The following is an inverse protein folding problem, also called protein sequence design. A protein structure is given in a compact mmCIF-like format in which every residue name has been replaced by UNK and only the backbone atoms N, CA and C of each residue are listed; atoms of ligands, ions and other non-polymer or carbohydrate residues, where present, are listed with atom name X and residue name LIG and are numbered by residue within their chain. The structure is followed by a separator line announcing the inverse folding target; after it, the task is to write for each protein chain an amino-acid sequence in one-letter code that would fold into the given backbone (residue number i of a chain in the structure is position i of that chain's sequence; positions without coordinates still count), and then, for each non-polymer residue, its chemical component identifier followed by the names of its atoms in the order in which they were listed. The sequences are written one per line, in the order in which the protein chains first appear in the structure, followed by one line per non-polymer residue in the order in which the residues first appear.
data_IF_952522900498
#
_entry.id   IF_952522900498
#
_cell.length_a   1.000
_cell.length_b   1.000
_cell.length_c   1.000
_cell.angle_alpha   90.00
_cell.angle_beta   90.00
_cell.angle_gamma   90.00
#
_symmetry.space_group_name_H-M   'P 1'
#
loop_
_entity.id
_entity.type
_entity.pdbx_description
1 polymer ?
#
# COMPACT_ATOMS: atom_id res chain seq x y z
N UNK A 1 -36.38 22.31 17.98
CA UNK A 1 -35.63 23.74 17.30
C UNK A 1 -34.24 23.87 18.27
N UNK A 2 -34.34 24.23 19.57
CA UNK A 2 -33.47 24.16 20.74
C UNK A 2 -32.18 23.23 20.70
N UNK A 3 -32.36 21.73 19.97
CA UNK A 3 -31.62 20.79 20.27
C UNK A 3 -30.52 21.13 18.97
N UNK A 4 -31.03 21.68 18.26
CA UNK A 4 -30.60 21.88 16.75
C UNK A 4 -29.50 23.08 16.66
N UNK A 5 -29.82 24.43 17.62
CA UNK A 5 -29.49 25.50 17.62
C UNK A 5 -28.01 24.91 18.57
N UNK A 6 -28.46 24.51 19.54
CA UNK A 6 -27.22 23.77 20.49
C UNK A 6 -26.37 23.43 19.51
N UNK A 7 -26.48 22.51 18.91
CA UNK A 7 -25.59 21.50 18.05
C UNK A 7 -24.80 22.04 17.08
N UNK A 8 -25.52 23.15 16.42
CA UNK A 8 -24.92 24.20 15.39
C UNK A 8 -24.02 25.25 15.78
N UNK A 9 -24.37 25.81 17.73
CA UNK A 9 -23.43 26.31 18.26
C UNK A 9 -21.85 25.79 18.68
N UNK A 10 -22.22 24.51 18.95
CA UNK A 10 -21.16 23.23 19.35
C UNK A 10 -20.62 23.55 17.86
N UNK A 11 -20.80 22.95 16.62
CA UNK A 11 -20.51 22.50 15.76
C UNK A 11 -19.49 23.78 15.30
N UNK A 12 -20.44 24.94 15.29
CA UNK A 12 -19.66 26.05 15.15
C UNK A 12 -18.22 26.50 15.83
N UNK A 13 -18.22 26.23 17.27
CA UNK A 13 -16.90 26.22 18.04
C UNK A 13 -15.85 24.95 17.81
N UNK A 14 -16.61 24.05 17.80
CA UNK A 14 -15.72 22.93 17.33
C UNK A 14 -15.14 22.95 15.80
N UNK A 15 -15.71 23.40 14.88
CA UNK A 15 -15.03 23.45 13.69
C UNK A 15 -13.80 24.10 13.62
N UNK A 16 -13.51 25.39 14.69
CA UNK A 16 -12.52 25.87 15.02
C UNK A 16 -11.61 24.92 16.27
N UNK A 17 -11.76 23.83 16.19
CA UNK A 17 -11.22 22.46 17.24
C UNK A 17 -10.17 22.38 16.45
N UNK A 18 -8.72 22.58 16.27
CA UNK A 18 -7.76 21.80 15.72
C UNK A 18 -7.38 20.06 15.86
N UNK A 19 -7.84 19.97 17.54
CA UNK A 19 -7.24 18.41 17.97
C UNK A 19 -8.15 17.31 17.68
N UNK A 20 -8.85 17.52 16.42
CA UNK A 20 -9.84 16.40 15.89
C UNK A 20 -9.72 16.23 14.30
N UNK A 21 -8.41 16.96 13.81
CA UNK A 21 -8.58 16.91 12.08
C UNK A 21 -7.65 15.55 11.75
N UNK A 22 -6.47 15.21 13.12
CA UNK A 22 -5.04 14.43 13.16
C UNK A 22 -6.30 12.81 13.16
N UNK A 23 -7.15 12.69 13.61
CA UNK A 23 -7.83 11.67 13.72
C UNK A 23 -8.35 10.69 11.87
N UNK A 24 -8.60 11.86 11.52
CA UNK A 24 -8.69 11.52 9.85
C UNK A 24 -7.49 11.20 9.14
N UNK A 25 -5.88 11.25 9.69
CA UNK A 25 -4.71 11.16 9.39
C UNK A 25 -4.41 9.92 9.49
N UNK A 26 -4.88 9.53 11.03
CA UNK A 26 -4.71 7.93 11.54
C UNK A 26 -5.57 7.58 10.81
N UNK A 27 -6.98 7.12 10.60
CA UNK A 27 -7.52 6.46 9.27
C UNK A 27 -7.24 6.39 8.42
N UNK A 28 -6.67 7.11 7.44
CA UNK A 28 -5.69 7.22 6.30
C UNK A 28 -5.01 6.22 6.42
N UNK A 29 -3.76 5.94 7.01
CA UNK A 29 -2.62 5.79 7.34
C UNK A 29 -2.87 3.79 7.83
N UNK A 30 -3.77 3.95 8.33
CA UNK A 30 -4.42 2.60 8.55
C UNK A 30 -4.87 1.87 7.47
N UNK A 31 -5.72 2.58 6.32
CA UNK A 31 -6.15 1.71 5.63
C UNK A 31 -5.04 1.85 4.69
N UNK A 32 -3.99 2.87 4.21
CA UNK A 32 -3.05 2.52 3.30
C UNK A 32 -2.55 1.51 3.64
N UNK A 33 -2.12 1.18 5.24
CA UNK A 33 -0.95 -0.31 5.41
C UNK A 33 -2.11 -1.47 5.39
N UNK A 34 -3.59 -1.00 5.18
CA UNK A 34 -4.23 -2.08 4.95
C UNK A 34 -4.79 -2.60 3.37
N UNK A 35 -4.65 -1.93 2.88
CA UNK A 35 -4.55 -1.65 1.30
C UNK A 35 -3.30 -2.31 0.49
N UNK A 36 -2.11 -1.91 1.12
CA UNK A 36 -0.61 -2.84 0.62
C UNK A 36 -0.87 -3.78 0.84
N UNK A 37 -1.34 -4.72 2.22
CA UNK A 37 -1.77 -5.91 2.52
C UNK A 37 -2.54 -6.89 1.60
N UNK A 38 -3.73 -6.02 1.38
CA UNK A 38 -4.76 -6.25 0.54
C UNK A 38 -4.17 -6.69 -0.82
N UNK A 39 -3.55 -5.35 -1.80
CA UNK A 39 -3.43 -5.81 -2.86
C UNK A 39 -1.87 -6.70 -3.24
N UNK A 40 -1.01 -6.91 -1.95
CA UNK A 40 -0.21 -8.65 -1.83
C UNK A 40 -0.88 -9.31 -2.24
N UNK A 41 -1.84 -9.53 -1.02
CA UNK A 41 -3.01 -11.18 -1.59
C UNK A 41 -3.70 -10.96 -2.68
N UNK A 42 -4.02 -10.03 -3.11
CA UNK A 42 -4.39 -10.47 -4.51
C UNK A 42 -3.69 -10.53 -5.38
N UNK A 43 -2.59 -10.11 -5.62
CA UNK A 43 -1.36 -10.51 -6.47
C UNK A 43 -0.74 -12.00 -6.50
N UNK A 44 -0.90 -12.39 -5.10
CA UNK A 44 -0.06 -13.65 -4.86
C UNK A 44 -1.27 -14.75 -5.05
N UNK A 45 -2.54 -14.29 -4.89
CA UNK A 45 -3.37 -14.91 -5.62
C UNK A 45 -3.71 -15.43 -7.19
N UNK A 46 -3.18 -13.98 -8.03
CA UNK A 46 -3.38 -14.05 -9.25
C UNK A 46 -2.00 -14.79 -9.63
N UNK A 47 -1.43 -14.51 -8.94
CA UNK A 47 -0.18 -15.22 -9.32
C UNK A 47 -0.18 -17.05 -9.22
N UNK A 48 -1.05 -17.40 -8.42
CA UNK A 48 -1.09 -18.84 -8.08
C UNK A 48 -2.17 -18.97 -8.97
N UNK A 49 -3.27 -18.57 -9.16
CA UNK A 49 -4.70 -18.82 -10.39
C UNK A 49 -3.86 -18.81 -11.45
N UNK A 50 -3.13 -18.13 -12.41
CA UNK A 50 -2.95 -18.49 -13.80
C UNK A 50 -1.40 -18.87 -13.67
N UNK A 51 -0.40 -18.84 -12.35
CA UNK A 51 0.91 -19.80 -12.46
C UNK A 51 0.31 -21.75 -12.88
N UNK A 52 -1.25 -21.93 -13.15
CA UNK A 52 -1.66 -23.02 -13.28
C UNK A 52 -1.82 -22.73 -14.87
N UNK A 53 -1.72 -21.86 -15.03
CA UNK A 53 -1.57 -21.85 -16.83
C UNK A 53 -0.22 -21.98 -17.23
N UNK A 54 0.23 -20.32 -16.54
CA UNK A 54 1.85 -20.48 -17.00
C UNK A 54 2.76 -19.92 -16.06
N UNK A 55 2.98 -21.17 -15.54
CA UNK A 55 4.15 -21.12 -14.37
C UNK A 55 5.24 -19.99 -14.42
N UNK A 56 5.22 -20.30 -15.66
CA UNK A 56 7.07 -19.53 -15.81
C UNK A 56 6.84 -18.15 -15.67
N UNK A 57 5.83 -17.28 -16.36
CA UNK A 57 5.69 -16.38 -16.37
C UNK A 57 6.04 -15.52 -14.58
N UNK A 58 5.54 -16.45 -13.63
CA UNK A 58 6.19 -15.71 -12.29
C UNK A 58 7.48 -15.67 -12.06
N UNK A 59 8.73 -16.69 -12.61
CA UNK A 59 9.87 -16.44 -12.36
C UNK A 59 10.30 -15.61 -13.17
N UNK A 60 9.89 -15.00 -14.81
CA UNK A 60 10.30 -14.24 -15.17
C UNK A 60 10.10 -12.56 -14.99
N UNK A 61 8.94 -12.59 -14.63
CA UNK A 61 8.32 -11.40 -14.23
C UNK A 61 8.29 -11.04 -12.80
N UNK A 62 9.38 -10.59 -12.06
CA UNK A 62 9.70 -10.37 -10.70
C UNK A 62 8.68 -9.21 -9.74
N UNK A 63 8.07 -7.98 -10.92
CA UNK A 63 7.36 -6.99 -10.36
C UNK A 63 5.92 -7.49 -10.09
N UNK A 64 5.61 -6.97 -9.19
CA UNK A 64 3.95 -7.83 -9.04
C UNK A 64 2.95 -6.90 -9.83
N UNK A 65 2.98 -5.80 -9.71
CA UNK A 65 2.16 -4.68 -11.01
C UNK A 65 2.42 -4.82 -12.58
N UNK A 66 3.39 -5.18 -12.59
CA UNK A 66 3.62 -5.47 -14.10
C UNK A 66 3.47 -6.76 -14.46
N UNK A 67 3.80 -8.00 -13.35
CA UNK A 67 2.81 -9.02 -13.24
C UNK A 67 1.24 -9.24 -13.97
N UNK A 68 0.80 -8.81 -13.24
CA UNK A 68 -1.28 -8.50 -13.34
C UNK A 68 -1.10 -7.64 -14.84
N UNK A 69 -0.17 -6.34 -15.11
CA UNK A 69 -0.41 -5.84 -16.48
C UNK A 69 -0.28 -7.10 -17.42
N UNK A 70 0.47 -7.92 -17.43
CA UNK A 70 1.31 -8.42 -18.48
C UNK A 70 0.22 -9.88 -18.64
N UNK A 71 -0.66 -10.24 -17.32
CA UNK A 71 -1.32 -11.21 -17.62
C UNK A 71 -2.69 -11.09 -18.23
N UNK A 72 -3.14 -9.71 -17.58
CA UNK A 72 -4.26 -8.87 -18.97
C UNK A 72 -3.71 -8.77 -20.30
N UNK A 73 -2.96 -8.69 -20.69
CA UNK A 73 -2.71 -8.64 -21.43
C UNK A 73 -2.86 -9.63 -22.68
N UNK A 74 -2.23 -10.78 -21.85
CA UNK A 74 -2.11 -11.59 -22.90
C UNK A 74 -2.81 -13.05 -22.93
N UNK A 75 -3.86 -13.09 -21.56
CA UNK A 75 -4.69 -13.70 -21.60
C UNK A 75 -4.08 -15.07 -21.71
N UNK A 76 -4.50 -15.66 -22.69
CA UNK A 76 -4.04 -17.03 -23.23
C UNK A 76 -2.98 -17.37 -23.86
N UNK A 77 -1.83 -18.35 -23.31
CA UNK A 77 -0.65 -18.11 -23.99
C UNK A 77 -0.75 -18.50 -25.66
N UNK A 78 -1.81 -18.91 -26.18
CA UNK A 78 -1.79 -18.77 -27.81
C UNK A 78 -1.29 -16.91 -28.55
N UNK A 79 -1.78 -16.07 -27.33
CA UNK A 79 -1.69 -14.58 -27.79
C UNK A 79 -0.30 -13.70 -27.19
N UNK A 80 0.29 -14.94 -27.09
CA UNK A 80 1.61 -14.68 -26.12
C UNK A 80 2.26 -13.66 -27.48
N UNK A 81 1.95 -13.60 -28.44
CA UNK A 81 2.77 -12.74 -29.65
C UNK A 81 2.20 -11.27 -29.17
N UNK A 82 1.64 -10.93 -29.18
CA UNK A 82 1.14 -9.70 -28.49
C UNK A 82 2.09 -8.70 -27.96
N UNK A 83 2.27 -7.29 -28.71
CA UNK A 83 3.32 -6.28 -28.53
C UNK A 83 3.25 -6.24 -26.97
N UNK A 84 4.17 -6.35 -26.14
CA UNK A 84 4.27 -6.10 -24.57
C UNK A 84 5.59 -5.08 -24.29
N UNK A 85 6.13 -4.09 -25.50
CA UNK A 85 7.13 -2.79 -25.81
C UNK A 85 7.07 -2.38 -24.38
N UNK A 86 5.40 -1.31 -23.91
CA UNK A 86 4.89 -0.83 -23.34
C UNK A 86 4.60 -0.94 -21.60
N UNK A 87 4.98 -2.41 -21.43
CA UNK A 87 4.84 -2.74 -19.75
C UNK A 87 6.18 -3.05 -19.62
N UNK A 88 7.07 -3.85 -20.50
CA UNK A 88 8.39 -4.94 -19.89
C UNK A 88 9.27 -4.21 -21.36
N UNK A 89 10.57 -4.57 -20.82
CA UNK A 89 11.89 -4.61 -21.66
C UNK A 89 12.08 -5.50 -22.90
N UNK A 90 12.39 -5.45 -23.98
CA UNK A 90 12.38 -6.16 -25.51
C UNK A 90 12.79 -7.98 -24.68
N UNK A 91 14.39 -7.28 -23.73
CA UNK A 91 14.08 -8.84 -23.15
C UNK A 91 13.93 -9.72 -22.67
N UNK A 92 12.85 -9.28 -21.62
CA UNK A 92 12.18 -9.83 -21.13
C UNK A 92 10.84 -10.40 -21.93
N UNK A 93 10.45 -9.87 -22.98
CA UNK A 93 9.38 -9.91 -23.71
C UNK A 93 9.67 -11.12 -24.59
N UNK A 94 10.67 -11.58 -24.86
CA UNK A 94 11.42 -12.09 -25.74
C UNK A 94 11.23 -13.38 -25.24
N UNK A 95 11.94 -13.28 -24.31
CA UNK A 95 11.67 -14.43 -22.71
C UNK A 95 10.46 -15.33 -22.20
N UNK A 96 9.04 -14.58 -22.56
CA UNK A 96 7.74 -14.30 -22.51
C UNK A 96 7.42 -15.34 -23.44
N UNK A 97 7.72 -15.11 -24.86
CA UNK A 97 7.56 -15.36 -25.88
C UNK A 97 7.77 -17.39 -26.01
N UNK A 98 9.38 -17.17 -25.61
CA UNK A 98 10.11 -18.18 -25.92
C UNK A 98 9.39 -19.41 -24.63
N UNK A 99 9.08 -18.81 -23.83
CA UNK A 99 8.70 -19.81 -22.53
C UNK A 99 7.25 -20.15 -22.75
N UNK A 100 6.48 -19.39 -23.48
CA UNK A 100 5.33 -19.51 -24.17
C UNK A 100 4.76 -20.91 -25.16
N UNK A 101 6.09 -20.86 -25.88
CA UNK A 101 5.89 -22.13 -26.65
C UNK A 101 6.58 -23.14 -25.67
N UNK A 102 7.20 -23.07 -24.98
CA UNK A 102 7.80 -24.37 -24.27
C UNK A 102 6.71 -24.70 -22.41
N UNK A 103 6.14 -23.86 -22.71
CA UNK A 103 5.41 -24.27 -21.23
C UNK A 103 4.62 -25.38 -20.52
N UNK A 104 5.28 -25.82 -19.48
CA UNK A 104 4.55 -27.07 -19.89
C UNK A 104 3.07 -26.64 -19.15
N UNK A 105 2.52 -25.47 -18.30
CA UNK A 105 1.10 -25.49 -17.88
C UNK A 105 -0.35 -25.58 -18.30
N UNK A 106 -1.53 -26.14 -18.11
CA UNK A 106 -2.28 -26.28 -18.29
C UNK A 106 -3.01 -25.77 -19.45
N UNK A 107 -3.93 -25.85 -20.07
CA UNK A 107 -4.84 -25.48 -21.00
C UNK A 107 -6.37 -24.78 -19.90
N UNK A 108 -6.78 -24.03 -20.00
CA UNK A 108 -7.21 -23.27 -18.99
C UNK A 108 -8.42 -22.76 -19.99
N UNK A 109 -9.98 -22.88 -19.40
CA UNK A 109 -11.37 -22.53 -20.20
C UNK A 109 -11.46 -20.55 -19.74
N UNK A 110 -11.75 -20.21 -21.01
CA UNK A 110 -12.27 -19.03 -21.01
C UNK A 110 -12.94 -18.25 -20.37
N UNK A 111 -13.88 -18.65 -19.41
CA UNK A 111 -14.45 -18.23 -18.29
C UNK A 111 -13.49 -18.41 -16.99
N UNK A 112 -12.63 -18.61 -17.21
CA UNK A 112 -11.76 -19.05 -15.88
C UNK A 112 -10.35 -18.07 -16.03
N UNK A 113 -10.23 -17.74 -17.49
CA UNK A 113 -9.20 -16.53 -17.65
C UNK A 113 -10.02 -15.06 -17.76
N UNK A 114 -11.71 -14.91 -18.13
CA UNK A 114 -11.78 -13.48 -17.42
C UNK A 114 -11.97 -13.88 -15.90
N UNK A 115 -12.54 -14.49 -15.50
CA UNK A 115 -12.48 -14.20 -13.79
C UNK A 115 -10.72 -13.80 -13.39
N UNK A 116 -9.83 -14.17 -13.77
CA UNK A 116 -8.70 -13.67 -13.29
C UNK A 116 -8.57 -12.22 -14.21
N UNK A 117 -8.93 -12.33 -14.89
CA UNK A 117 -8.68 -10.66 -16.11
C UNK A 117 -9.41 -9.68 -14.63
N UNK A 118 -10.61 -9.92 -14.63
CA UNK A 118 -11.46 -9.53 -13.70
C UNK A 118 -10.54 -9.29 -12.22
N UNK A 119 -10.10 -9.95 -11.34
CA UNK A 119 -8.99 -9.78 -10.46
C UNK A 119 -8.05 -9.16 -10.95
N UNK A 120 -7.48 -8.90 -11.87
CA UNK A 120 -6.16 -8.20 -12.63
C UNK A 120 -6.48 -7.04 -12.46
N UNK A 121 -8.30 -6.59 -12.87
CA UNK A 121 -8.58 -5.04 -13.04
C UNK A 121 -9.28 -4.64 -11.47
N UNK A 122 -9.48 -5.47 -10.30
CA UNK A 122 -9.46 -5.01 -8.95
C UNK A 122 -8.22 -4.63 -8.27
N UNK A 123 -7.29 -5.26 -9.30
CA UNK A 123 -5.60 -5.01 -8.13
C UNK A 123 -5.40 -3.87 -8.80
N UNK A 124 -5.76 -3.44 -10.24
CA UNK A 124 -4.89 -2.11 -11.01
C UNK A 124 -5.68 -0.93 -10.42
N UNK A 125 -7.06 -1.21 -9.87
CA UNK A 125 -8.16 -0.33 -9.45
C UNK A 125 -7.72 0.38 -8.12
N UNK A 126 -7.03 -1.18 -7.06
CA UNK A 126 -6.50 -0.40 -5.68
C UNK A 126 -5.29 -0.01 -5.60
N UNK A 127 -4.65 -0.31 -6.59
CA UNK A 127 -3.19 0.69 -6.54
C UNK A 127 -3.79 1.82 -7.11
N UNK A 128 -4.24 2.43 -7.67
CA UNK A 128 -4.83 3.74 -8.44
C UNK A 128 -5.41 4.52 -6.93
N UNK A 129 -6.28 3.95 -6.01
CA UNK A 129 -6.89 4.02 -5.24
C UNK A 129 -5.92 4.51 -3.91
N UNK A 130 -4.83 3.48 -3.65
CA UNK A 130 -3.77 3.19 -2.67
C UNK A 130 -3.12 5.18 -3.04
N UNK A 131 -2.23 5.05 -4.21
CA UNK A 131 -2.11 6.61 -5.19
C UNK A 131 -2.75 7.74 -4.59
N UNK A 132 -4.38 7.19 -5.24
CA UNK A 132 -4.99 9.29 -5.01
C UNK A 132 -4.80 8.98 -2.99
N UNK A 133 -4.92 7.92 -2.29
CA UNK A 133 -5.06 8.07 -0.77
C UNK A 133 -3.79 8.84 -0.27
N UNK A 134 -2.26 8.27 -0.98
CA UNK A 134 -1.32 8.46 -0.49
C UNK A 134 -1.17 10.47 -0.71
N UNK A 135 -1.75 10.87 -2.01
CA UNK A 135 -1.65 11.88 -2.30
C UNK A 135 -2.68 12.65 -1.20
N UNK A 136 -3.69 12.38 -0.96
CA UNK A 136 -4.76 12.73 -0.31
C UNK A 136 -4.11 13.10 1.24
N UNK A 137 -3.07 12.01 1.78
CA UNK A 137 -2.37 12.32 3.10
C UNK A 137 -1.49 13.29 2.81
N UNK A 138 -1.07 13.45 1.94
CA UNK A 138 0.12 14.58 1.65
C UNK A 138 -0.39 15.68 2.12
N UNK A 139 -1.62 16.04 1.20
CA UNK A 139 -1.93 17.52 1.26
C UNK A 139 -2.57 17.47 2.51
N UNK A 140 -3.32 16.90 3.43
CA UNK A 140 -3.52 16.42 4.95
C UNK A 140 -2.80 17.33 5.83
N UNK A 141 -1.88 16.19 5.58
CA UNK A 141 -0.36 16.53 6.16
C UNK A 141 0.60 17.72 6.37
N UNK A 142 0.41 17.81 5.60
CA UNK A 142 0.80 19.85 5.35
C UNK A 142 0.02 20.34 5.69
N UNK A 143 -1.35 20.39 5.64
CA UNK A 143 -2.13 21.14 6.85
C UNK A 143 -2.32 21.61 7.77
N UNK A 144 -1.99 19.96 8.47
CA UNK A 144 -2.03 19.97 10.29
C UNK A 144 -0.92 20.10 10.96
N UNK A 145 0.40 19.31 10.46
CA UNK A 145 1.94 19.58 10.40
C UNK A 145 2.69 19.93 9.82
N UNK A 146 2.83 21.04 9.58
CA UNK A 146 3.53 21.49 8.05
C UNK A 146 5.20 21.41 8.85
N UNK A 147 5.41 21.65 10.09
CA UNK A 147 6.56 21.32 11.08
C UNK A 147 7.43 20.06 11.11
N UNK A 148 6.14 19.25 11.15
CA UNK A 148 6.41 17.83 11.24
C UNK A 148 7.05 17.03 9.91
N UNK A 149 6.03 17.65 9.10
CA UNK A 149 6.26 17.27 7.45
C UNK A 149 7.65 17.55 6.86
N UNK A 150 8.21 19.00 7.34
CA UNK A 150 9.23 19.52 6.98
C UNK A 150 10.12 18.94 7.62
N UNK A 151 10.32 17.96 8.80
CA UNK A 151 11.09 17.23 9.36
C UNK A 151 11.67 16.23 9.16
N UNK A 152 10.50 15.05 9.17
CA UNK A 152 10.35 13.54 8.83
C UNK A 152 9.84 13.05 7.83
N UNK A 153 9.28 14.10 6.62
CA UNK A 153 8.30 13.45 5.67
C UNK A 153 7.19 13.15 6.12
N UNK A 154 6.22 13.27 5.31
CA UNK A 154 4.74 13.10 5.11
C UNK A 154 4.36 11.49 6.08
N UNK A 155 5.24 10.47 5.09
CA UNK A 155 4.40 9.00 5.64
C UNK A 155 4.79 8.56 6.88
N UNK A 156 5.97 8.81 7.25
CA UNK A 156 6.70 9.01 8.85
C UNK A 156 6.19 9.59 9.62
N UNK A 157 5.75 11.34 9.19
CA UNK A 157 5.09 11.71 10.66
C UNK A 157 3.50 11.01 10.65
N UNK A 158 2.98 10.77 9.49
CA UNK A 158 1.42 10.19 9.60
C UNK A 158 1.55 8.71 10.34
N UNK A 159 2.84 8.05 10.30
CA UNK A 159 2.75 7.08 11.07
C UNK A 159 3.20 7.40 12.78
N UNK A 160 3.46 7.89 12.81
CA UNK A 160 3.84 8.36 14.17
C UNK A 160 3.34 9.11 14.49
N UNK A 161 2.26 9.87 14.22
CA UNK A 161 0.81 10.30 14.72
C UNK A 161 0.04 9.32 14.91
N UNK A 162 -0.34 8.36 14.02
CA UNK A 162 -1.31 6.94 14.27
C UNK A 162 -0.87 6.06 15.50
N UNK A 163 0.71 6.32 15.22
CA UNK A 163 0.91 5.32 17.08
C UNK A 163 0.76 5.68 18.16
N UNK A 164 1.14 7.24 18.16
CA UNK A 164 0.71 8.19 19.17
C UNK A 164 -0.41 8.27 19.46
N UNK A 165 -1.90 7.64 18.55
CA UNK A 165 -3.25 7.89 18.70
C UNK A 165 -4.01 9.26 18.13
N UNK A 166 -2.85 10.09 18.65
CA UNK A 166 -3.10 12.07 18.50
C UNK A 166 -1.51 12.78 18.23
N UNK A 167 -2.25 14.11 17.67
CA UNK A 167 -0.69 14.73 17.79
C UNK A 167 -0.77 15.51 19.14
N UNK A 168 -1.18 15.66 20.02
CA UNK A 168 -1.12 15.77 21.58
C UNK A 168 -0.04 15.00 22.44
N UNK A 169 -0.56 13.57 21.81
CA UNK A 169 0.16 12.70 22.72
C UNK A 169 1.87 12.18 21.87
N UNK A 170 2.08 12.86 20.93
CA UNK A 170 3.33 12.55 19.85
C UNK A 170 4.37 12.91 21.21
N UNK A 171 4.54 13.35 22.35
CA UNK A 171 5.23 13.87 23.10
C UNK A 171 6.73 13.03 23.46
N UNK A 172 6.80 12.18 23.01
CA UNK A 172 8.06 10.78 23.45
C UNK A 172 8.10 10.02 21.80
N UNK A 173 8.53 10.68 20.97
CA UNK A 173 9.09 10.43 19.16
C UNK A 173 10.36 9.46 19.65
N UNK A 174 11.21 9.38 20.02
CA UNK A 174 12.54 8.80 19.48
C UNK A 174 12.67 7.15 19.77
N UNK A 175 12.01 6.93 20.58
CA UNK A 175 11.46 5.26 21.09
C UNK A 175 10.58 4.68 20.40
N UNK A 176 9.62 5.83 20.04
CA UNK A 176 8.01 5.41 19.36
C UNK A 176 8.39 3.99 18.27
N UNK A 177 7.62 2.81 18.24
CA UNK A 177 7.67 1.77 17.56
C UNK A 177 8.89 0.71 17.72
N UNK A 178 9.11 1.02 18.76
CA UNK A 178 10.51 -0.36 19.29
C UNK A 178 10.01 -0.63 20.79
N UNK A 179 8.69 -0.10 21.44
CA UNK A 179 8.32 -0.71 22.78
C UNK A 179 8.73 -1.66 23.23
N UNK A 180 8.21 -2.97 22.28
CA UNK A 180 8.29 -4.47 22.60
C UNK A 180 10.07 -4.84 22.82
N UNK A 181 11.09 -4.04 22.10
CA UNK A 181 12.82 -4.25 22.41
C UNK A 181 12.61 -2.99 23.74
N UNK A 182 12.43 -2.05 23.69
CA UNK A 182 12.91 -1.46 24.96
C UNK A 182 12.45 -2.03 26.44
N UNK A 183 11.29 -2.37 26.34
CA UNK A 183 10.73 -3.20 27.70
C UNK A 183 11.06 -4.74 27.73
N UNK A 184 11.86 -5.28 26.84
CA UNK A 184 12.62 -6.66 26.84
C UNK A 184 13.80 -6.44 27.26
N UNK A 185 14.86 -4.78 26.63
CA UNK A 185 15.78 -4.58 27.40
C UNK A 185 15.59 -4.08 28.65
N UNK A 186 14.48 -3.21 29.09
CA UNK A 186 14.66 -3.24 30.48
C UNK A 186 14.13 -4.08 31.72
N UNK A 187 13.81 -4.87 31.14
CA UNK A 187 12.80 -6.53 31.66
C UNK A 187 14.58 -7.45 31.86
N UNK A 188 15.50 -7.31 31.10
CA UNK A 188 16.69 -7.79 31.26
C UNK A 188 18.30 -7.27 31.57
N UNK A 189 17.68 -5.76 31.99
CA UNK A 189 18.88 -5.27 32.41
C UNK A 189 20.17 -4.72 31.08
N UNK A 190 19.43 -5.26 29.72
CA UNK A 190 20.41 -4.69 28.25
C UNK A 190 20.43 -3.73 28.00
N UNK A 191 20.93 -3.03 26.80
CA UNK A 191 21.07 -1.70 26.16
C UNK A 191 19.54 -1.24 25.20
N UNK A 192 19.16 -0.32 25.69
CA UNK A 192 18.17 0.01 25.15
C UNK A 192 18.27 0.48 23.71
N UNK A 193 16.90 -0.05 22.68
CA UNK A 193 17.28 0.11 21.61
C UNK A 193 17.47 2.10 20.98
N UNK A 194 18.16 2.41 19.95
CA UNK A 194 18.57 3.74 19.46
C UNK A 194 17.53 4.56 19.08
N UNK A 195 16.52 4.01 18.22
CA UNK A 195 15.75 4.25 17.45
C UNK A 195 14.89 3.59 17.42
N UNK A 196 13.46 4.40 16.42
CA UNK A 196 12.04 3.34 16.48
C UNK A 196 11.83 3.82 15.39
N UNK A 197 10.43 3.98 14.92
CA UNK A 197 10.03 4.70 13.76
C UNK A 197 10.97 5.58 12.86
N UNK A 198 11.95 6.66 13.49
CA UNK A 198 12.47 7.65 13.34
C UNK A 198 13.45 6.92 12.25
N UNK A 199 13.76 5.56 12.33
CA UNK A 199 15.19 4.91 12.01
C UNK A 199 14.89 4.80 9.68
N UNK A 200 13.56 4.76 9.89
CA UNK A 200 13.21 4.86 8.05
C UNK A 200 12.87 6.11 7.21
N UNK A 201 13.33 7.49 8.39
CA UNK A 201 13.41 8.79 8.46
C UNK A 201 14.42 9.41 7.03
N UNK A 202 13.87 9.75 6.15
CA UNK A 202 15.17 10.36 4.93
C UNK A 202 15.45 11.77 5.82
N UNK A 203 17.06 12.00 5.81
CA UNK A 203 17.09 13.33 5.86
C UNK A 203 16.69 14.28 5.15
#
# INVERSE_FOLDING_TARGET
MRLGLAHSLDRYKLKCNPDKIDTMIVQAVGLMDELDKEINNYIMRAKEMYGWHFPELSKIVVDNITYVNVVKRIGHRVNASVDLSDLVTDDVASQIREASIVSLGTEVIDEDIAMINELCDQVIEASSSQAQLHDYLVKRMVAVAPNLTSLVGELIGARLIARAGTLLNLATVQILGAEKALFQALKTRHSTPKYGLLYHASP
#
